data_IF_151510597818
#
_entry.id   IF_151510597818
#
_cell.length_a   1.000
_cell.length_b   1.000
_cell.length_c   1.000
_cell.angle_alpha   90.00
_cell.angle_beta   90.00
_cell.angle_gamma   90.00
#
_symmetry.space_group_name_H-M   'P 1'
#
loop_
_entity.id
_entity.type
_entity.pdbx_description
1 polymer ?
#
# COMPACT_ATOMS: atom_id res chain seq x y z
N UNK A 1 18.71 -16.06 27.02
CA UNK A 1 16.92 -15.74 27.51
C UNK A 1 16.22 -15.16 26.60
N UNK A 2 14.99 -15.60 26.72
CA UNK A 2 13.62 -15.28 25.20
C UNK A 2 13.75 -13.53 25.20
N UNK A 3 13.78 -12.83 25.96
CA UNK A 3 14.63 -11.25 25.70
C UNK A 3 15.53 -11.06 25.21
N UNK A 4 16.70 -11.73 25.01
CA UNK A 4 18.23 -11.27 24.64
C UNK A 4 17.65 -11.80 23.43
N UNK A 5 17.31 -13.02 22.98
CA UNK A 5 16.92 -13.69 21.65
C UNK A 5 16.14 -12.59 20.78
N UNK A 6 14.73 -11.86 21.11
CA UNK A 6 13.93 -10.70 21.17
C UNK A 6 14.43 -9.76 20.79
N UNK A 7 15.54 -9.34 21.53
CA UNK A 7 16.33 -7.86 21.24
C UNK A 7 17.47 -8.08 19.99
N UNK A 8 17.85 -9.12 20.01
CA UNK A 8 18.49 -9.43 18.76
C UNK A 8 18.23 -9.86 17.15
N UNK A 9 16.49 -10.42 17.17
CA UNK A 9 15.55 -10.76 16.33
C UNK A 9 15.25 -8.86 15.70
N UNK A 10 14.91 -8.44 16.73
CA UNK A 10 14.34 -6.66 16.66
C UNK A 10 15.62 -6.36 15.25
N UNK A 11 17.00 -6.15 15.82
CA UNK A 11 17.81 -5.51 15.47
C UNK A 11 18.31 -6.49 13.69
N UNK A 12 18.14 -7.47 13.96
CA UNK A 12 18.15 -8.26 12.66
C UNK A 12 17.56 -7.77 11.59
N UNK A 13 16.07 -7.22 11.76
CA UNK A 13 14.99 -7.14 10.50
C UNK A 13 15.17 -5.47 10.26
N UNK A 14 15.54 -4.86 9.12
CA UNK A 14 15.04 -3.69 8.49
C UNK A 14 13.59 -2.55 9.17
N UNK A 15 13.68 -2.17 9.73
CA UNK A 15 12.02 -1.46 10.01
C UNK A 15 11.36 -0.68 8.83
N UNK A 16 11.63 -0.98 7.68
CA UNK A 16 10.74 -0.63 6.45
C UNK A 16 10.26 -1.99 6.07
N UNK A 17 10.40 -3.44 6.53
CA UNK A 17 9.26 -4.32 6.52
C UNK A 17 8.32 -4.49 7.09
N UNK A 18 7.27 -4.74 6.72
CA UNK A 18 5.84 -4.82 6.91
C UNK A 18 5.27 -5.19 8.33
N UNK A 19 4.73 -5.07 9.10
CA UNK A 19 4.54 -5.30 10.49
C UNK A 19 4.13 -6.51 10.50
N UNK A 20 3.84 -7.33 9.54
CA UNK A 20 4.01 -9.12 9.95
C UNK A 20 4.91 -9.81 9.64
N UNK A 21 5.72 -9.21 9.06
CA UNK A 21 7.41 -9.57 9.22
C UNK A 21 8.15 -9.48 10.88
N UNK A 22 8.04 -8.32 11.21
CA UNK A 22 8.15 -8.04 12.68
C UNK A 22 7.79 -9.02 13.70
N UNK A 23 6.30 -9.47 13.39
CA UNK A 23 5.49 -10.37 14.56
C UNK A 23 6.11 -11.74 14.23
N UNK A 24 6.22 -12.07 13.05
CA UNK A 24 6.91 -13.06 12.68
C UNK A 24 7.83 -13.63 13.13
N UNK A 25 9.03 -12.62 13.38
CA UNK A 25 10.01 -12.33 14.16
C UNK A 25 10.31 -12.90 15.62
N UNK A 26 9.04 -12.06 15.91
CA UNK A 26 9.02 -12.77 17.74
C UNK A 26 8.97 -14.18 17.64
N UNK A 27 8.35 -14.77 17.00
CA UNK A 27 8.20 -16.16 17.07
C UNK A 27 9.48 -16.97 16.83
N UNK A 28 9.94 -16.78 15.72
CA UNK A 28 11.24 -16.70 15.51
C UNK A 28 12.54 -17.13 16.59
N UNK A 29 12.58 -15.58 17.63
CA UNK A 29 12.80 -15.42 18.68
C UNK A 29 12.52 -16.58 20.01
N UNK A 30 11.52 -16.92 20.20
CA UNK A 30 11.27 -18.18 20.95
C UNK A 30 11.86 -19.08 20.88
N UNK A 31 11.69 -19.33 19.19
CA UNK A 31 12.43 -20.91 18.87
C UNK A 31 13.72 -21.13 18.95
N UNK A 32 14.56 -19.90 18.44
CA UNK A 32 15.90 -19.77 19.20
C UNK A 32 16.17 -20.09 20.68
N UNK A 33 15.42 -19.23 21.40
CA UNK A 33 15.60 -19.44 22.84
C UNK A 33 14.83 -21.30 23.26
N UNK A 34 14.48 -21.52 22.89
CA UNK A 34 13.84 -23.08 23.34
C UNK A 34 15.12 -23.87 22.58
N UNK A 35 15.62 -23.71 21.20
CA UNK A 35 16.93 -24.38 20.76
C UNK A 35 18.07 -24.16 21.28
N UNK A 36 18.44 -23.05 22.05
CA UNK A 36 19.60 -22.85 22.78
C UNK A 36 19.35 -23.38 24.14
N UNK A 37 17.69 -23.67 24.89
CA UNK A 37 17.62 -24.49 25.95
C UNK A 37 18.09 -25.98 26.12
N UNK A 38 17.91 -26.35 24.21
CA UNK A 38 17.58 -27.88 23.94
C UNK A 38 19.12 -28.34 23.90
N UNK A 39 20.04 -27.32 23.75
CA UNK A 39 21.82 -27.49 23.45
C UNK A 39 22.02 -29.08 24.20
N UNK A 40 21.33 -29.63 25.15
CA UNK A 40 22.02 -30.83 25.88
C UNK A 40 21.39 -32.12 24.94
N UNK A 41 20.48 -31.84 24.19
CA UNK A 41 19.54 -32.77 23.38
C UNK A 41 20.28 -32.50 21.95
N UNK A 42 20.64 -31.61 21.43
CA UNK A 42 20.64 -31.44 19.90
C UNK A 42 22.49 -31.43 20.15
N UNK A 43 23.26 -31.33 20.83
CA UNK A 43 24.66 -31.03 20.92
C UNK A 43 25.43 -29.78 19.58
N UNK A 44 24.12 -28.69 20.11
CA UNK A 44 24.22 -27.59 18.64
C UNK A 44 24.85 -26.50 19.80
N UNK A 45 26.47 -25.77 19.46
CA UNK A 45 26.64 -24.89 20.04
C UNK A 45 25.29 -23.42 19.68
N UNK A 46 25.49 -22.50 20.75
CA UNK A 46 24.73 -21.35 20.99
C UNK A 46 24.84 -20.93 19.03
N UNK A 47 25.99 -20.77 18.17
CA UNK A 47 25.95 -20.48 16.92
C UNK A 47 25.20 -21.06 15.85
N UNK A 48 25.49 -22.56 15.97
CA UNK A 48 24.95 -23.84 14.74
C UNK A 48 23.10 -23.58 15.46
N UNK A 49 22.56 -23.17 16.37
CA UNK A 49 21.03 -23.06 17.25
C UNK A 49 20.75 -21.31 15.93
N UNK A 50 21.59 -20.63 16.52
CA UNK A 50 21.05 -18.98 15.95
C UNK A 50 21.28 -19.34 14.10
N UNK A 51 22.09 -20.20 13.77
CA UNK A 51 22.25 -20.16 11.83
C UNK A 51 21.00 -20.97 11.89
N UNK A 52 20.52 -22.16 11.88
CA UNK A 52 19.70 -22.91 11.92
C UNK A 52 17.89 -22.03 11.76
N UNK A 53 17.67 -21.47 12.68
CA UNK A 53 17.03 -20.84 12.97
C UNK A 53 16.66 -19.55 11.95
N UNK A 54 17.59 -18.76 11.87
CA UNK A 54 17.98 -17.66 11.00
C UNK A 54 17.92 -18.16 9.73
N UNK A 55 18.86 -19.28 9.11
CA UNK A 55 17.87 -20.18 7.37
C UNK A 55 16.54 -20.56 7.18
N UNK A 56 15.90 -20.76 8.36
CA UNK A 56 14.47 -20.86 8.65
C UNK A 56 13.71 -20.06 8.43
N UNK A 57 14.10 -18.88 9.09
CA UNK A 57 13.84 -17.45 8.54
C UNK A 57 13.78 -17.26 7.32
N UNK A 58 15.02 -16.86 6.54
CA UNK A 58 15.13 -16.41 5.36
C UNK A 58 14.56 -17.26 4.28
N UNK A 59 14.51 -18.70 4.54
CA UNK A 59 13.73 -19.43 3.63
C UNK A 59 12.30 -18.70 3.61
N UNK A 60 11.74 -18.66 4.81
CA UNK A 60 10.33 -18.20 4.97
C UNK A 60 10.40 -16.75 4.07
N UNK A 61 10.92 -15.76 4.77
CA UNK A 61 10.57 -14.21 4.17
C UNK A 61 11.28 -14.71 2.83
N UNK A 62 11.73 -15.42 1.85
CA UNK A 62 12.02 -15.18 0.75
C UNK A 62 10.36 -15.48 -0.39
N UNK A 63 9.54 -16.66 0.11
CA UNK A 63 8.42 -17.00 0.29
C UNK A 63 7.26 -16.25 0.77
N UNK A 64 7.62 -15.60 1.89
CA UNK A 64 6.05 -14.42 2.43
C UNK A 64 6.50 -13.37 1.36
N UNK A 65 7.78 -12.67 1.15
CA UNK A 65 8.98 -11.53 0.79
C UNK A 65 8.42 -10.27 1.92
N UNK A 66 8.66 -9.14 1.46
CA UNK A 66 9.02 -7.79 2.82
C UNK A 66 8.02 -7.29 3.46
N UNK A 67 6.19 -7.94 3.44
CA UNK A 67 5.44 -7.24 3.41
C UNK A 67 5.11 -6.00 2.79
N UNK A 68 6.13 -5.33 1.81
CA UNK A 68 5.90 -4.34 0.68
C UNK A 68 5.14 -4.90 -0.25
N UNK A 69 4.87 -6.07 -0.68
CA UNK A 69 4.00 -6.75 -1.58
C UNK A 69 2.43 -6.35 -1.22
N UNK A 70 2.00 -6.27 -0.06
CA UNK A 70 0.61 -5.75 0.06
C UNK A 70 0.66 -4.17 -0.58
N UNK A 71 1.31 -3.30 -0.31
CA UNK A 71 1.46 -1.80 -0.33
C UNK A 71 1.71 -1.94 -2.20
N UNK A 72 2.37 -2.97 -2.62
CA UNK A 72 2.30 -3.04 -3.89
C UNK A 72 1.10 -3.12 -4.92
N UNK A 73 0.76 -4.30 -4.28
CA UNK A 73 -0.53 -4.79 -4.64
C UNK A 73 -1.48 -3.22 -4.89
N UNK A 74 -1.12 -2.61 -3.97
CA UNK A 74 -2.77 -1.60 -3.28
C UNK A 74 -2.25 -0.54 -4.83
N UNK A 75 -0.90 -0.09 -4.87
CA UNK A 75 -0.51 0.85 -5.75
C UNK A 75 -0.89 0.38 -7.35
N UNK A 76 -0.59 -0.93 -8.14
CA UNK A 76 -0.70 -1.83 -8.64
C UNK A 76 -2.26 -1.79 -9.38
N UNK A 77 -2.54 -1.94 -8.17
CA UNK A 77 -4.29 -2.35 -8.56
C UNK A 77 -5.09 -0.96 -8.94
N UNK A 78 -4.59 -0.02 -8.38
CA UNK A 78 -4.94 1.60 -8.50
C UNK A 78 -4.56 2.04 -9.93
N UNK A 79 -3.44 1.37 -10.29
CA UNK A 79 -2.76 2.14 -11.17
C UNK A 79 -3.64 1.45 -12.56
N UNK A 80 -3.85 -0.25 -12.59
CA UNK A 80 -4.28 -0.87 -13.35
C UNK A 80 -5.86 -0.35 -13.33
N UNK A 81 -6.70 0.06 -12.70
CA UNK A 81 -7.81 0.83 -12.67
C UNK A 81 -7.81 2.27 -13.54
N UNK A 82 -7.13 2.87 -13.13
CA UNK A 82 -6.52 4.48 -14.02
C UNK A 82 -6.58 4.16 -15.36
N UNK A 83 -5.84 3.18 -15.80
CA UNK A 83 -4.87 2.68 -16.82
C UNK A 83 -5.84 2.41 -17.81
N UNK A 84 -6.96 1.33 -17.58
CA UNK A 84 -8.34 0.62 -17.75
C UNK A 84 -8.78 1.22 -18.22
N UNK A 85 -9.62 2.05 -17.15
CA UNK A 85 -10.56 3.05 -17.16
C UNK A 85 -10.55 4.73 -17.28
N UNK A 86 -9.66 4.89 -16.84
CA UNK A 86 -8.97 6.52 -16.38
C UNK A 86 -9.52 7.52 -17.69
N UNK A 87 -9.65 6.94 -18.77
CA UNK A 87 -10.57 7.83 -20.07
C UNK A 87 -12.02 7.47 -20.76
N UNK A 88 -12.42 5.96 -20.30
CA UNK A 88 -13.51 5.65 -20.30
C UNK A 88 -14.69 5.74 -19.24
N UNK A 89 -14.65 6.03 -18.21
CA UNK A 89 -15.18 5.59 -17.07
C UNK A 89 -15.43 6.74 -16.39
N UNK A 90 -14.36 8.24 -16.42
CA UNK A 90 -14.28 9.46 -16.15
C UNK A 90 -14.42 10.01 -17.06
N UNK A 91 -15.29 11.27 -17.05
CA UNK A 91 -15.87 12.68 -17.26
C UNK A 91 -15.21 13.38 -17.25
N UNK A 92 -14.51 14.18 -18.50
CA UNK A 92 -13.79 15.01 -18.30
C UNK A 92 -14.34 16.54 -17.32
N UNK A 93 -13.56 17.52 -17.11
CA UNK A 93 -13.78 18.29 -16.33
C UNK A 93 -13.24 19.53 -16.29
N UNK A 94 -13.86 20.88 -16.75
CA UNK A 94 -15.03 21.13 -17.42
C UNK A 94 -15.70 20.24 -18.39
N UNK A 95 -16.88 19.92 -18.16
CA UNK A 95 -17.68 19.13 -19.23
C UNK A 95 -18.29 19.83 -20.62
N UNK A 96 -18.03 18.68 -21.32
CA UNK A 96 -18.89 19.18 -22.47
C UNK A 96 -19.57 18.02 -23.15
N UNK A 97 -21.16 18.51 -23.42
CA UNK A 97 -22.19 17.44 -23.98
C UNK A 97 -21.71 16.53 -24.78
N UNK A 98 -20.32 16.73 -25.86
CA UNK A 98 -20.08 15.74 -27.09
C UNK A 98 -19.34 14.72 -25.79
N UNK A 99 -19.03 14.66 -24.56
CA UNK A 99 -18.86 13.67 -23.61
C UNK A 99 -19.46 12.87 -23.27
N UNK A 100 -21.16 12.80 -23.86
CA UNK A 100 -22.40 12.12 -23.21
C UNK A 100 -22.69 11.15 -23.88
N UNK A 101 -23.34 10.19 -23.58
CA UNK A 101 -23.19 9.35 -21.72
C UNK A 101 -22.06 8.56 -21.89
N UNK A 102 -21.26 9.28 -20.67
CA UNK A 102 -20.40 7.57 -20.32
C UNK A 102 -21.22 6.45 -19.77
N UNK A 103 -20.77 5.28 -20.07
CA UNK A 103 -21.16 4.02 -19.23
C UNK A 103 -20.49 3.89 -17.82
N UNK A 104 -21.20 3.62 -17.17
CA UNK A 104 -20.73 3.32 -15.47
C UNK A 104 -19.70 4.64 -14.95
N UNK A 105 -20.43 5.47 -14.50
CA UNK A 105 -19.36 6.34 -14.36
C UNK A 105 -18.62 6.08 -13.25
N UNK A 106 -17.39 6.39 -13.18
CA UNK A 106 -16.64 6.45 -11.92
C UNK A 106 -16.34 7.67 -11.28
N UNK A 107 -16.76 8.41 -12.08
CA UNK A 107 -16.34 9.69 -11.38
C UNK A 107 -15.50 10.91 -12.57
N UNK A 108 -14.86 12.37 -11.95
CA UNK A 108 -14.16 13.26 -13.06
C UNK A 108 -13.26 13.01 -13.11
N UNK A 109 -12.39 13.84 -14.39
CA UNK A 109 -10.94 14.10 -14.17
C UNK A 109 -10.85 15.56 -14.81
N UNK A 110 -9.57 15.70 -14.42
CA UNK A 110 -9.32 17.08 -14.50
C UNK A 110 -7.53 17.01 -14.57
N UNK A 111 -6.93 17.69 -16.24
CA UNK A 111 -6.00 17.80 -16.63
C UNK A 111 -5.48 19.37 -16.12
N UNK A 112 -4.37 19.03 -15.63
CA UNK A 112 -4.08 20.37 -15.08
C UNK A 112 -3.29 21.70 -16.11
N UNK A 113 -2.77 23.09 -15.54
CA UNK A 113 -3.33 23.93 -16.84
C UNK A 113 -1.90 23.65 -17.65
N UNK A 114 -0.81 23.04 -17.18
CA UNK A 114 0.67 22.55 -17.45
C UNK A 114 0.54 21.35 -18.12
N UNK A 115 0.64 20.85 -19.54
CA UNK A 115 1.12 19.85 -20.07
C UNK A 115 1.71 18.70 -19.58
N UNK A 116 2.48 19.41 -18.60
CA UNK A 116 3.25 18.25 -17.35
C UNK A 116 2.28 18.28 -16.23
N UNK A 117 1.46 18.68 -15.74
CA UNK A 117 0.56 18.33 -14.67
C UNK A 117 -0.28 16.64 -14.76
N UNK A 118 0.01 16.48 -13.43
CA UNK A 118 -0.20 15.09 -13.15
C UNK A 118 -1.80 14.93 -13.19
N UNK A 119 -2.86 14.14 -14.31
CA UNK A 119 -3.87 14.07 -14.43
C UNK A 119 -4.46 13.33 -13.13
N UNK A 120 -5.54 14.60 -12.08
CA UNK A 120 -5.89 14.02 -11.03
C UNK A 120 -7.61 13.54 -11.63
N UNK A 121 -8.00 12.42 -10.67
CA UNK A 121 -9.31 11.90 -10.98
C UNK A 121 -9.77 12.07 -9.22
N UNK A 122 -11.30 12.79 -9.45
CA UNK A 122 -12.03 12.82 -8.66
C UNK A 122 -13.40 11.81 -8.71
N UNK A 123 -13.13 10.65 -7.83
CA UNK A 123 -13.15 9.14 -7.82
C UNK A 123 -14.21 8.71 -6.42
N UNK A 124 -15.51 8.60 -7.52
CA UNK A 124 -17.00 8.47 -6.32
C UNK A 124 -16.39 7.21 -5.23
N UNK A 125 -17.00 7.46 -4.23
CA UNK A 125 -16.61 6.91 -2.75
C UNK A 125 -16.99 5.53 -3.46
N UNK A 126 -18.35 4.94 -3.64
CA UNK A 126 -18.75 3.53 -4.38
C UNK A 126 -17.52 2.79 -5.16
N UNK A 127 -17.44 3.37 -6.41
CA UNK A 127 -16.08 2.96 -7.03
C UNK A 127 -15.21 3.07 -6.96
N UNK A 128 -14.66 3.62 -5.63
CA UNK A 128 -13.42 3.79 -4.79
C UNK A 128 -13.28 2.18 -3.85
N UNK A 129 -14.63 2.28 -2.70
CA UNK A 129 -14.28 1.31 -2.00
C UNK A 129 -15.08 0.26 -2.61
N UNK A 130 -15.60 -0.29 -3.69
CA UNK A 130 -16.11 -1.42 -3.95
C UNK A 130 -15.59 -2.12 -5.38
N UNK A 131 -14.56 -1.20 -5.71
CA UNK A 131 -14.29 -1.50 -7.47
C UNK A 131 -12.17 -1.49 -7.05
N UNK A 132 -12.11 -0.08 -7.03
CA UNK A 132 -10.37 -0.01 -6.64
C UNK A 132 -10.01 -0.70 -5.87
N UNK A 133 -10.37 -0.25 -4.31
CA UNK A 133 -10.24 -1.21 -3.20
C UNK A 133 -10.78 -2.79 -2.82
N UNK A 134 -11.65 -3.19 -4.15
CA UNK A 134 -12.07 -4.17 -3.92
C UNK A 134 -10.53 -5.64 -3.25
N UNK A 135 -11.47 -6.59 -2.41
CA UNK A 135 -10.56 -7.59 -1.37
C UNK A 135 -9.74 -6.35 -0.09
N UNK A 136 -9.48 -5.40 0.09
CA UNK A 136 -8.87 -4.79 1.02
C UNK A 136 -10.17 -3.85 1.95
N UNK A 137 -9.13 -3.38 2.95
CA UNK A 137 -9.55 -2.39 3.71
C UNK A 137 -10.10 -1.09 3.00
N UNK A 138 -10.74 -0.13 2.88
CA UNK A 138 -10.42 0.71 2.20
C UNK A 138 -9.89 2.18 2.83
N UNK A 139 -10.01 1.78 4.37
CA UNK A 139 -9.17 3.37 4.96
C UNK A 139 -7.86 3.09 4.83
N UNK A 140 -7.31 0.78 5.00
CA UNK A 140 -5.80 1.47 5.06
C UNK A 140 -5.24 1.12 3.53
N UNK A 141 -6.09 1.11 2.26
CA UNK A 141 -6.28 1.15 1.15
C UNK A 141 -5.50 2.50 0.61
N UNK A 142 -6.24 3.14 1.20
CA UNK A 142 -6.42 4.91 1.46
C UNK A 142 -5.30 5.50 1.79
N UNK A 143 -4.74 5.29 3.08
CA UNK A 143 -3.91 5.48 3.80
C UNK A 143 -2.44 5.12 3.08
N UNK A 144 -2.28 3.90 2.36
CA UNK A 144 -1.35 3.66 1.48
C UNK A 144 -1.04 4.22 0.04
N UNK A 145 -2.07 4.56 -0.32
CA UNK A 145 -1.87 5.39 -1.64
C UNK A 145 -1.78 6.51 -1.30
N UNK A 146 -2.03 7.48 -0.28
CA UNK A 146 -1.67 8.74 1.00
C UNK A 146 0.12 8.59 0.90
N UNK A 147 0.22 7.62 1.41
CA UNK A 147 2.06 6.93 1.63
C UNK A 147 2.47 7.56 -0.10
N UNK A 148 1.71 6.63 -0.42
CA UNK A 148 2.13 6.51 -1.72
C UNK A 148 2.28 8.26 -3.19
N UNK A 149 1.63 9.33 -2.51
CA UNK A 149 1.33 10.10 -3.37
C UNK A 149 0.57 10.03 -4.47
N UNK A 150 -0.24 8.98 -4.28
CA UNK A 150 -1.26 8.56 -5.31
C UNK A 150 -2.78 9.30 -5.42
N UNK A 151 -2.73 9.62 -3.76
CA UNK A 151 -3.99 10.06 -3.04
C UNK A 151 -3.79 11.47 -2.19
N UNK A 152 -4.31 12.67 -3.01
CA UNK A 152 -4.44 13.72 -2.13
C UNK A 152 -5.95 13.65 -1.38
N UNK A 153 -4.94 13.66 0.05
CA UNK A 153 -5.71 13.99 1.27
C UNK A 153 -6.23 15.57 1.72
N UNK A 154 -7.68 15.38 2.72
CA UNK A 154 -9.00 16.88 2.84
C UNK A 154 -7.51 17.36 3.16
N UNK A 155 -7.78 18.74 3.01
CA UNK A 155 -7.64 19.79 3.93
C UNK A 155 -7.23 20.02 5.53
N UNK A 156 -8.24 19.52 5.67
CA UNK A 156 -8.83 18.98 6.95
C UNK A 156 -8.43 17.99 8.16
N UNK A 157 -7.27 17.60 7.18
CA UNK A 157 -6.23 16.21 7.38
C UNK A 157 -7.26 15.01 8.45
N UNK A 158 -8.72 15.33 8.41
CA UNK A 158 -9.64 13.84 9.06
C UNK A 158 -10.06 13.58 7.50
N UNK A 159 -9.85 12.06 7.48
CA UNK A 159 -10.21 10.76 6.48
C UNK A 159 -9.61 11.20 4.95
N UNK A 160 -10.18 10.78 4.24
CA UNK A 160 -9.65 10.67 2.82
C UNK A 160 -10.62 11.48 1.79
N UNK A 161 -11.25 11.94 1.96
CA UNK A 161 -12.64 12.49 1.26
C UNK A 161 -12.77 13.66 1.51
N UNK A 162 -12.50 13.93 0.30
CA UNK A 162 -12.67 15.80 0.15
C UNK A 162 -14.31 16.28 -1.10
N UNK A 163 -15.08 17.47 -0.44
CA UNK A 163 -15.52 18.45 -1.95
C UNK A 163 -14.57 18.08 -3.00
N UNK A 164 -15.88 18.07 -4.10
CA UNK A 164 -14.89 18.42 -5.67
C UNK A 164 -15.10 19.25 -5.64
N UNK A 165 -14.24 19.74 -6.44
CA UNK A 165 -15.01 21.31 -7.48
C UNK A 165 -16.49 21.07 -7.89
N UNK A 166 -17.44 22.55 -7.74
CA UNK A 166 -18.08 22.53 -8.37
C UNK A 166 -18.47 21.79 -9.89
N UNK A 167 -19.11 21.30 -9.89
CA UNK A 167 -19.33 20.51 -11.09
C UNK A 167 -20.89 20.45 -11.21
N UNK A 168 -21.38 21.18 -12.41
CA UNK A 168 -23.00 21.45 -12.09
C UNK A 168 -23.58 22.17 -11.57
N UNK A 169 -23.03 22.50 -10.34
CA UNK A 169 -23.56 23.58 -9.55
C UNK A 169 -23.30 22.94 -8.00
N UNK A 170 -23.38 21.60 -8.13
CA UNK A 170 -23.11 20.88 -7.04
C UNK A 170 -21.65 20.13 -6.59
N UNK A 171 -21.28 19.87 -5.26
CA UNK A 171 -20.15 19.82 -4.66
C UNK A 171 -20.53 18.16 -4.20
N UNK A 172 -20.00 16.75 -4.29
CA UNK A 172 -20.10 15.43 -3.54
C UNK A 172 -18.36 15.52 -3.29
N UNK A 173 -19.03 14.46 -1.94
CA UNK A 173 -17.64 13.91 -1.51
C UNK A 173 -16.80 12.80 -2.57
N UNK A 174 -15.63 12.88 -3.10
CA UNK A 174 -14.70 12.46 -3.83
C UNK A 174 -13.52 11.78 -3.00
N UNK A 175 -12.88 10.84 -4.07
CA UNK A 175 -11.26 10.13 -3.46
C UNK A 175 -11.00 11.09 -4.54
N UNK A 176 -9.79 11.76 -4.38
CA UNK A 176 -8.82 12.13 -4.89
C UNK A 176 -7.55 11.49 -5.35
N UNK A 177 -7.64 10.96 -6.53
CA UNK A 177 -6.80 9.81 -7.14
C UNK A 177 -5.38 11.11 -7.68
N UNK A 178 -4.30 11.22 -7.89
CA UNK A 178 -3.60 11.33 -8.95
C UNK A 178 -2.53 10.06 -9.43
N UNK A 179 -2.98 9.99 -10.75
CA UNK A 179 -2.10 9.18 -11.66
C UNK A 179 -0.43 9.76 -11.77
N UNK A 180 0.68 8.83 -11.12
CA UNK A 180 1.73 9.00 -11.12
C UNK A 180 2.27 7.72 -12.15
N UNK A 181 2.76 7.98 -12.99
CA UNK A 181 3.43 6.71 -13.80
C UNK A 181 4.37 6.47 -13.57
N UNK A 182 4.43 5.35 -12.86
CA UNK A 182 5.97 5.41 -11.90
C UNK A 182 7.09 5.32 -12.56
N UNK A 183 8.03 6.13 -11.64
CA UNK A 183 9.57 6.41 -11.97
C UNK A 183 9.32 4.81 -10.63
N UNK A 184 9.57 3.63 -10.37
CA UNK A 184 9.35 2.54 -9.61
C UNK A 184 11.07 2.50 -8.82
N UNK A 185 11.43 3.39 -8.84
CA UNK A 185 13.47 3.66 -8.64
C UNK A 185 13.81 4.58 -8.05
N UNK A 186 12.90 5.09 -6.70
CA UNK A 186 13.04 6.54 -6.21
C UNK A 186 13.16 6.64 -4.63
N UNK A 187 13.53 5.50 -4.20
CA UNK A 187 14.10 5.44 -2.82
C UNK A 187 15.10 4.43 -2.41
N UNK A 188 16.04 4.78 -3.02
CA UNK A 188 17.30 4.39 -2.46
C UNK A 188 18.42 5.96 -2.21
N UNK A 189 17.81 6.45 -1.04
CA UNK A 189 19.06 7.15 -0.59
C UNK A 189 18.92 7.40 1.27
#
# INVERSE_FOLDING_TARGET
TVRDCESRWRSLIPSDYGEQVHRVAARFAILEAALLLGEVVTGWDAQTCRDAIQHSYNAWLREFGTGNKEHQQIIEQTEAFLNAYGLSRFAPFPYSPADLPIKDLAGYRQRGEHDESPMIFYTFPATFEKEIACGFNAKQFAEVLKKAGMLTPPNSGRGYQRKSPRIQGRQINVYVLNYQPGDYNSSEE
#
